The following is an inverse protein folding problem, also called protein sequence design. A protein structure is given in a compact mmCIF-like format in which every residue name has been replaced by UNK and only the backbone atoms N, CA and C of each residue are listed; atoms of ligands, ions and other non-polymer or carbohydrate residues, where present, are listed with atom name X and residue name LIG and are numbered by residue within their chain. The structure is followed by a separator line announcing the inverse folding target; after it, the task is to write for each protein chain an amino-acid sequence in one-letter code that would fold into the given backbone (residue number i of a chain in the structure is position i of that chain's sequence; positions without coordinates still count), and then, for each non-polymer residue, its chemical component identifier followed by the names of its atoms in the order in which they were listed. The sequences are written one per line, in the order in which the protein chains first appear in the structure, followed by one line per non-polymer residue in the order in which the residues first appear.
data_IF_070137627051
#
_entry.id   IF_070137627051
#
_cell.length_a   1.000
_cell.length_b   1.000
_cell.length_c   1.000
_cell.angle_alpha   90.00
_cell.angle_beta   90.00
_cell.angle_gamma   90.00
#
_symmetry.space_group_name_H-M   'P 1'
#
loop_
_entity.id
_entity.type
_entity.pdbx_description
1 polymer ?
#
# COMPACT_ATOMS: atom_id res chain seq x y z
N UNK A 1 -8.32 31.24 -1.33
CA UNK A 1 -8.88 30.22 -0.56
C UNK A 1 -9.39 30.49 0.80
N UNK A 2 -9.83 29.56 1.17
CA UNK A 2 -10.93 29.64 2.43
C UNK A 2 -9.55 29.55 3.57
N UNK A 3 -9.54 30.21 4.97
CA UNK A 3 -8.75 29.95 6.47
C UNK A 3 -8.90 28.71 6.44
N UNK A 4 -9.61 27.81 6.25
CA UNK A 4 -9.78 26.48 6.89
C UNK A 4 -9.17 25.44 5.93
N UNK A 5 -8.98 26.29 4.81
CA UNK A 5 -7.87 25.30 3.32
C UNK A 5 -6.32 25.72 3.73
N UNK A 6 -6.41 26.94 3.95
CA UNK A 6 -5.22 27.53 4.22
C UNK A 6 -4.17 26.20 5.74
N UNK A 7 -5.45 26.07 6.41
CA UNK A 7 -4.43 25.13 7.59
C UNK A 7 -4.90 23.77 7.40
N UNK A 8 -5.85 23.32 6.89
CA UNK A 8 -6.34 22.16 6.15
C UNK A 8 -5.13 21.20 6.11
N UNK A 9 -4.61 21.99 4.54
CA UNK A 9 -4.12 21.05 3.41
C UNK A 9 -2.80 20.73 4.05
N UNK A 10 -1.81 21.45 4.60
CA UNK A 10 -0.31 20.87 5.10
C UNK A 10 -0.64 19.84 6.46
N UNK A 11 -1.91 20.28 7.18
CA UNK A 11 -1.80 19.52 8.42
C UNK A 11 -2.34 18.08 7.82
N UNK A 12 -3.15 17.60 6.79
CA UNK A 12 -3.87 16.81 5.99
C UNK A 12 -2.71 15.78 5.28
N UNK A 13 -1.74 16.76 4.28
CA UNK A 13 -1.24 17.16 3.78
C UNK A 13 0.30 15.87 4.28
N UNK A 14 0.57 16.18 5.73
CA UNK A 14 1.76 15.53 6.22
C UNK A 14 1.21 14.10 6.49
N UNK A 15 -0.28 13.86 7.45
CA UNK A 15 -0.90 13.37 7.70
C UNK A 15 -1.26 12.24 6.66
N UNK A 16 -1.27 12.47 5.48
CA UNK A 16 -1.52 11.43 4.38
C UNK A 16 0.14 10.66 3.79
N UNK A 17 1.04 11.60 3.76
CA UNK A 17 2.21 11.30 3.38
C UNK A 17 3.10 10.36 4.42
N UNK A 18 2.64 10.67 5.59
CA UNK A 18 3.51 9.44 6.62
C UNK A 18 2.12 8.13 6.48
N UNK A 19 0.81 8.37 6.62
CA UNK A 19 -0.22 7.34 6.37
C UNK A 19 0.65 6.01 5.01
N UNK A 20 0.44 6.91 4.08
CA UNK A 20 1.01 6.59 2.84
C UNK A 20 2.58 5.56 2.85
N UNK A 21 3.13 6.34 3.58
CA UNK A 21 4.52 5.55 3.79
C UNK A 21 4.25 3.95 4.72
N UNK A 22 3.52 4.68 5.94
CA UNK A 22 3.37 3.24 6.55
C UNK A 22 2.67 1.96 6.24
N UNK A 23 1.60 2.21 5.42
CA UNK A 23 0.64 1.51 4.50
C UNK A 23 1.67 0.69 3.53
N UNK A 24 2.70 1.31 2.85
CA UNK A 24 4.02 1.26 1.83
C UNK A 24 4.43 -0.14 2.46
N UNK A 25 4.92 0.46 3.93
CA UNK A 25 5.95 -0.56 4.21
C UNK A 25 5.42 -1.68 4.49
N UNK A 26 3.87 -1.38 5.43
CA UNK A 26 3.07 -2.92 5.47
C UNK A 26 2.98 -3.94 4.37
N UNK A 27 3.24 -3.44 3.14
CA UNK A 27 2.85 -4.42 2.07
C UNK A 27 3.75 -4.99 1.83
N UNK A 28 5.38 -5.24 2.58
CA UNK A 28 6.47 -5.30 1.93
C UNK A 28 6.92 -6.78 3.24
N UNK A 29 6.45 -5.91 4.60
CA UNK A 29 6.59 -6.78 5.72
C UNK A 29 6.46 -8.57 5.14
N UNK A 30 7.14 -9.39 5.89
CA UNK A 30 6.47 -10.78 5.93
C UNK A 30 5.77 -11.27 7.18
N UNK A 31 4.42 -11.72 6.57
CA UNK A 31 3.77 -12.13 8.13
C UNK A 31 2.43 -11.68 7.86
N UNK A 32 1.42 -11.64 8.49
CA UNK A 32 0.40 -11.37 9.06
C UNK A 32 -0.12 -10.02 10.36
N UNK A 33 0.87 -10.18 11.19
CA UNK A 33 0.49 -9.37 12.37
C UNK A 33 1.38 -8.01 12.01
N UNK A 34 2.54 -7.81 11.29
CA UNK A 34 3.23 -6.40 11.04
C UNK A 34 2.47 -5.72 10.47
N UNK A 35 2.28 -6.67 9.25
CA UNK A 35 1.55 -5.67 8.43
C UNK A 35 -0.07 -5.02 8.12
N UNK A 36 -0.73 -6.35 9.27
CA UNK A 36 -1.79 -5.92 9.67
C UNK A 36 -1.90 -4.68 10.82
N UNK A 37 -1.18 -4.46 11.81
CA UNK A 37 -0.27 -3.71 12.63
C UNK A 37 -0.35 -2.83 12.08
N UNK A 38 0.61 -2.64 10.81
CA UNK A 38 0.72 -1.30 9.59
C UNK A 38 -0.24 -0.70 9.53
N UNK A 39 -1.00 -1.42 8.94
CA UNK A 39 -2.04 -0.72 8.09
C UNK A 39 -3.54 -0.57 8.71
N UNK A 40 -3.47 -0.43 10.17
CA UNK A 40 -4.21 0.04 11.10
C UNK A 40 -3.76 1.34 12.11
N UNK A 41 -2.54 1.43 12.27
CA UNK A 41 -1.80 2.25 12.66
C UNK A 41 -1.92 3.57 10.81
N UNK A 42 -1.66 3.44 10.09
CA UNK A 42 -2.01 3.48 8.99
C UNK A 42 -3.22 4.44 8.66
N UNK A 43 -4.42 3.53 9.46
CA UNK A 43 -5.26 3.96 8.88
C UNK A 43 -5.94 5.30 9.85
N UNK A 44 -5.05 5.33 10.82
CA UNK A 44 -5.41 6.12 12.48
C UNK A 44 -4.76 7.26 11.94
N UNK A 45 -3.67 7.21 11.51
CA UNK A 45 -2.51 8.45 11.34
C UNK A 45 -3.75 9.41 10.14
N UNK A 46 -4.62 8.39 8.91
CA UNK A 46 -4.85 9.68 8.30
C UNK A 46 -5.99 9.51 8.76
N UNK A 47 -7.24 8.98 9.37
CA UNK A 47 -8.13 9.57 9.94
C UNK A 47 -7.97 11.04 11.14
N UNK A 48 -6.55 10.38 11.87
CA UNK A 48 -6.39 11.51 12.80
C UNK A 48 -6.11 12.88 12.15
N UNK A 49 -5.54 13.05 11.27
CA UNK A 49 -4.37 14.48 10.16
C UNK A 49 -5.75 14.56 9.80
N UNK A 50 -7.21 13.89 9.45
CA UNK A 50 -7.91 14.47 8.86
C UNK A 50 -9.49 15.29 9.88
N UNK A 51 -9.23 14.39 10.46
CA UNK A 51 -10.03 15.42 12.12
C UNK A 51 -9.14 16.33 12.62
N UNK A 52 -7.97 16.46 12.53
CA UNK A 52 -7.34 17.73 12.89
C UNK A 52 -7.32 19.07 11.99
N UNK A 53 -6.81 18.10 11.02
CA UNK A 53 -7.06 19.38 9.80
C UNK A 53 -8.60 20.16 9.81
N UNK A 54 -9.57 19.33 10.03
CA UNK A 54 -11.18 19.73 10.15
C UNK A 54 -10.95 20.43 11.42
N UNK A 55 -10.85 20.30 12.35
CA UNK A 55 -10.81 20.81 13.90
C UNK A 55 -10.25 21.88 13.88
N UNK A 56 -8.97 22.69 13.39
CA UNK A 56 -7.93 23.71 13.65
C UNK A 56 -8.56 24.52 12.37
N UNK A 57 -9.26 24.04 11.18
CA UNK A 57 -9.89 24.49 10.15
C UNK A 57 -10.82 25.21 10.13
N UNK A 58 -11.78 24.87 11.12
CA UNK A 58 -12.96 24.97 11.23
C UNK A 58 -12.26 26.21 12.74
N UNK A 59 -11.80 26.11 13.49
CA UNK A 59 -11.52 27.34 14.92
C UNK A 59 -10.83 28.15 14.33
N UNK A 60 -9.52 28.17 12.99
CA UNK A 60 -9.16 29.23 12.48
C UNK A 60 -10.78 30.14 11.67
N UNK A 61 -10.99 29.22 10.86
CA UNK A 61 -12.34 29.73 9.78
C UNK A 61 -13.25 31.36 10.58
N UNK A 62 -13.53 30.46 12.09
CA UNK A 62 -14.75 30.67 12.81
C UNK A 62 -13.97 31.70 13.94
N UNK A 63 -12.91 32.40 13.53
CA UNK A 63 -11.59 33.24 14.63
C UNK A 63 -11.48 34.56 13.47
N UNK A 64 -11.70 34.31 12.19
CA UNK A 64 -11.97 35.59 11.48
C UNK A 64 -13.00 36.59 11.77
N UNK A 65 -12.66 38.21 11.82
CA UNK A 65 -13.40 39.54 11.82
C UNK A 65 -14.33 38.92 10.94
N UNK A 66 -15.87 39.13 11.44
CA UNK A 66 -16.61 39.00 10.57
C UNK A 66 -17.03 37.49 9.75
N UNK A 67 -17.08 36.24 10.57
CA UNK A 67 -17.17 35.26 9.89
C UNK A 67 -18.11 34.64 9.19
N UNK A 68 -18.48 34.53 8.37
CA UNK A 68 -19.41 33.83 7.83
C UNK A 68 -20.45 32.62 8.16
N UNK A 69 -21.42 32.95 8.05
CA UNK A 69 -22.61 31.90 8.67
C UNK A 69 -22.48 30.48 8.50
N UNK A 70 -21.54 30.45 7.30
CA UNK A 70 -21.80 28.83 7.04
C UNK A 70 -20.30 28.12 7.97
N UNK A 71 -19.23 29.14 8.30
CA UNK A 71 -18.77 28.43 9.27
C UNK A 71 -19.17 27.88 10.42
N UNK A 72 -20.31 27.92 11.12
CA UNK A 72 -20.83 27.57 12.07
C UNK A 72 -22.13 26.67 11.68
N UNK A 73 -22.22 26.53 10.72
CA UNK A 73 -23.94 25.50 10.18
C UNK A 73 -23.39 24.13 9.54
N UNK A 74 -21.86 23.87 9.71
CA UNK A 74 -20.98 22.93 9.50
C UNK A 74 -20.88 21.77 10.17
N UNK A 75 -21.53 20.90 10.25
CA UNK A 75 -20.83 19.88 11.28
C UNK A 75 -19.75 18.76 10.95
N UNK A 76 -19.09 19.13 9.85
CA UNK A 76 -18.01 18.76 9.62
C UNK A 76 -16.40 17.84 10.08
N UNK A 77 -16.70 18.48 11.09
CA UNK A 77 -15.40 17.57 12.36
C UNK A 77 -16.09 16.82 13.13
N UNK A 78 -17.46 16.71 13.48
CA UNK A 78 -18.43 15.74 14.12
C UNK A 78 -18.52 14.80 13.01
N UNK A 79 -18.35 14.95 11.76
CA UNK A 79 -18.57 14.47 10.65
C UNK A 79 -17.08 12.98 10.19
N UNK A 80 -16.04 14.22 10.01
CA UNK A 80 -15.01 13.31 10.49
C UNK A 80 -14.30 12.31 11.47
N UNK A 81 -15.09 12.58 12.69
CA UNK A 81 -14.73 11.59 13.69
C UNK A 81 -15.34 10.60 13.47
N UNK A 82 -16.69 10.24 12.88
CA UNK A 82 -17.44 9.37 12.60
C UNK A 82 -17.04 8.56 11.21
N UNK A 83 -17.16 9.24 10.13
CA UNK A 83 -17.00 8.81 9.24
C UNK A 83 -15.79 8.68 8.59
N UNK A 84 -14.98 9.80 9.14
CA UNK A 84 -13.59 9.87 8.55
C UNK A 84 -12.77 8.59 8.79
N UNK A 85 -13.53 7.75 9.25
CA UNK A 85 -12.92 6.31 9.20
C UNK A 85 -12.79 5.56 7.91
N UNK A 86 -13.25 5.91 7.08
CA UNK A 86 -13.81 5.01 5.75
C UNK A 86 -12.94 5.51 4.69
N UNK A 87 -12.89 7.09 4.76
CA UNK A 87 -11.67 7.57 4.33
C UNK A 87 -10.33 7.19 4.49
N UNK A 88 -10.02 7.22 5.67
CA UNK A 88 -8.60 7.05 6.53
C UNK A 88 -8.31 5.22 5.99
N UNK A 89 -9.26 4.53 6.34
CA UNK A 89 -9.35 3.27 5.79
C UNK A 89 -8.98 2.52 4.90
N UNK A 90 -10.07 3.52 3.28
CA UNK A 90 -9.85 3.11 1.96
C UNK A 90 -8.16 3.48 2.13
N UNK A 91 -7.67 4.50 2.28
CA UNK A 91 -6.46 5.43 1.92
C UNK A 91 -5.04 3.93 2.21
N UNK A 92 -5.23 4.03 3.13
CA UNK A 92 -4.21 3.09 3.93
C UNK A 92 -4.22 1.83 2.80
N UNK A 93 -5.76 1.24 2.85
CA UNK A 93 -5.46 0.11 1.95
C UNK A 93 -5.19 0.07 0.54
N UNK A 94 -5.80 1.03 -0.01
CA UNK A 94 -4.96 1.47 -1.32
C UNK A 94 -3.49 1.55 -1.22
N UNK A 95 -2.90 2.27 -0.85
CA UNK A 95 -1.12 2.16 -0.70
C UNK A 95 -0.90 0.67 -0.86
N UNK A 96 -1.41 -0.10 0.85
CA UNK A 96 -1.02 -1.43 1.06
C UNK A 96 -1.12 -2.46 0.04
N UNK A 97 -2.30 -2.44 -0.93
CA UNK A 97 -2.39 -3.02 -2.18
C UNK A 97 -1.95 -3.17 -3.08
N UNK A 98 -1.42 -1.60 -3.06
CA UNK A 98 -0.03 -0.80 -4.78
C UNK A 98 1.19 -1.78 -3.93
N UNK A 99 1.52 -1.48 -2.95
CA UNK A 99 2.71 -2.13 -2.42
C UNK A 99 2.91 -3.85 -2.62
N UNK A 100 1.62 -4.30 -2.43
CA UNK A 100 1.40 -5.95 -2.46
C UNK A 100 1.56 -6.62 -3.72
N UNK A 101 1.16 -5.81 -4.68
CA UNK A 101 0.45 -5.64 -5.85
C UNK A 101 2.34 -5.90 -6.57
N UNK A 102 3.10 -4.62 -6.66
CA UNK A 102 4.28 -4.37 -6.94
C UNK A 102 5.13 -5.69 -6.09
N UNK A 103 4.87 -6.19 -5.49
CA UNK A 103 5.63 -7.05 -5.09
C UNK A 103 5.47 -8.47 -5.71
N UNK A 104 4.23 -8.45 -5.54
CA UNK A 104 3.76 -10.09 -6.38
C UNK A 104 3.98 -9.77 -8.16
N UNK A 105 3.78 -8.71 -8.78
CA UNK A 105 4.34 -8.73 -10.10
C UNK A 105 5.96 -8.53 -10.54
N UNK A 106 6.65 -7.97 -9.59
CA UNK A 106 8.42 -8.11 -9.03
C UNK A 106 8.76 -9.44 -9.43
N UNK A 107 7.95 -10.22 -8.49
CA UNK A 107 8.42 -11.26 -8.04
C UNK A 107 8.30 -13.00 -9.11
N UNK A 108 6.92 -12.56 -9.65
CA UNK A 108 6.52 -13.52 -10.70
C UNK A 108 6.84 -13.62 -11.91
N UNK A 109 8.21 -12.24 -12.15
CA UNK A 109 8.97 -12.16 -13.19
C UNK A 109 10.65 -12.68 -12.88
N UNK A 110 10.75 -13.53 -11.92
CA UNK A 110 12.21 -14.01 -11.94
C UNK A 110 11.96 -15.34 -12.14
N UNK A 111 10.49 -16.10 -12.15
CA UNK A 111 10.28 -17.41 -12.53
C UNK A 111 10.29 -17.97 -13.78
N UNK A 112 9.56 -17.13 -14.79
CA UNK A 112 9.05 -17.36 -15.83
C UNK A 112 11.15 -17.26 -16.92
N UNK A 113 11.58 -16.71 -16.55
CA UNK A 113 12.75 -16.54 -17.22
C UNK A 113 13.99 -17.37 -16.83
N UNK A 114 13.79 -18.30 -15.35
CA UNK A 114 14.57 -19.71 -15.09
C UNK A 114 14.01 -20.95 -16.13
N UNK A 115 12.89 -21.09 -16.32
CA UNK A 115 12.37 -22.27 -16.35
C UNK A 115 12.38 -22.25 -18.20
N UNK A 116 13.05 -21.74 -18.77
CA UNK A 116 13.41 -21.47 -20.28
C UNK A 116 14.88 -22.05 -20.23
N UNK A 117 15.69 -21.29 -19.40
CA UNK A 117 16.87 -21.86 -19.56
C UNK A 117 17.07 -23.49 -19.26
N UNK A 118 16.63 -23.85 -18.36
CA UNK A 118 16.94 -25.57 -17.82
C UNK A 118 16.60 -26.25 -18.73
N UNK A 119 14.71 -25.74 -19.32
CA UNK A 119 14.58 -26.99 -20.46
C UNK A 119 15.51 -27.53 -21.53
N UNK A 120 16.10 -26.29 -22.22
CA UNK A 120 17.12 -25.95 -23.07
C UNK A 120 18.50 -27.30 -22.59
N UNK A 121 19.00 -27.18 -21.26
CA UNK A 121 19.83 -27.89 -20.82
C UNK A 121 19.68 -29.13 -20.41
N UNK A 122 18.35 -29.60 -20.12
CA UNK A 122 18.27 -31.09 -19.49
C UNK A 122 17.81 -32.00 -20.88
N UNK A 123 16.95 -31.76 -21.98
CA UNK A 123 17.32 -31.85 -23.48
C UNK A 123 18.63 -32.65 -23.88
N UNK A 124 19.63 -31.18 -23.69
CA UNK A 124 20.92 -31.66 -24.75
C UNK A 124 21.46 -32.62 -23.89
N UNK A 125 21.62 -33.05 -22.43
CA UNK A 125 22.27 -33.76 -21.66
C UNK A 125 21.48 -35.41 -22.34
N UNK A 126 20.07 -35.43 -22.16
CA UNK A 126 19.70 -36.83 -22.26
C UNK A 126 19.73 -37.42 -23.70
N UNK A 127 20.38 -36.55 -24.86
CA UNK A 127 20.39 -37.07 -25.83
C UNK A 127 22.10 -37.82 -26.25
N UNK A 128 23.05 -37.27 -25.18
CA UNK A 128 23.97 -37.69 -25.08
C UNK A 128 24.22 -39.17 -24.48
N UNK A 129 23.80 -39.36 -23.71
CA UNK A 129 24.18 -40.21 -22.56
C UNK A 129 23.78 -41.70 -23.35
N UNK A 130 23.15 -41.84 -24.12
CA UNK A 130 22.13 -42.69 -25.19
C UNK A 130 23.11 -43.86 -26.12
N UNK A 131 24.29 -43.62 -26.03
CA UNK A 131 25.42 -44.11 -27.28
C UNK A 131 26.44 -45.29 -26.79
N UNK A 132 26.80 -45.60 -25.28
CA UNK A 132 27.66 -46.28 -24.36
C UNK A 132 27.73 -47.39 -23.89
N UNK A 133 26.88 -48.28 -24.33
CA UNK A 133 26.31 -49.21 -23.67
C UNK A 133 27.57 -50.90 -24.44
N UNK A 134 28.39 -50.75 -24.04
CA UNK A 134 29.63 -51.74 -24.54
C UNK A 134 29.45 -53.09 -24.08
N UNK A 135 28.62 -53.79 -23.25
CA UNK A 135 28.59 -54.87 -22.99
C UNK A 135 26.90 -55.59 -22.98
N UNK A 136 26.88 -55.96 -24.28
CA UNK A 136 26.26 -56.80 -24.54
C UNK A 136 26.59 -58.57 -24.84
N UNK A 137 26.50 -59.33 -24.27
CA UNK A 137 26.55 -60.73 -24.30
C UNK A 137 26.13 -61.34 -25.23
N UNK A 138 26.62 -62.49 -26.18
CA UNK A 138 26.14 -62.84 -26.83
C UNK A 138 25.04 -64.06 -26.59
N UNK A 139 23.49 -64.01 -27.40
CA UNK A 139 22.61 -64.56 -27.17
C UNK A 139 23.51 -65.96 -27.53
N UNK A 140 22.83 -67.67 -26.81
CA UNK A 140 22.93 -68.67 -26.95
C UNK A 140 21.88 -69.17 -26.23
#
# INVERSE_FOLDING_TARGET
MTPLQEMFIPIFGVAAVVSAVLAFIGGRVSGVIGPLVLVCISGFVCWFGLFLGLEVGYQVWQSVPDPPAEAFSDTAPMGALFAGWIPGGLFACFWFFVSWLIRKCVWKRKDDKFSACDLSRSDADVQVVDTRNAYQPPTS
#
